data_IF_755453537305
#
_entry.id   IF_755453537305
#
_cell.length_a   1.000
_cell.length_b   1.000
_cell.length_c   1.000
_cell.angle_alpha   90.00
_cell.angle_beta   90.00
_cell.angle_gamma   90.00
#
_symmetry.space_group_name_H-M   'P 1'
#
loop_
_entity.id
_entity.type
_entity.pdbx_description
1 polymer ?
#
# COMPACT_ATOMS: atom_id res chain seq x y z
N UNK A 1 -11.65 21.74 3.59
CA UNK A 1 -10.87 21.23 2.42
C UNK A 1 -12.15 20.11 1.53
N UNK A 2 -12.46 20.53 0.32
CA UNK A 2 -12.67 19.58 -0.48
C UNK A 2 -12.00 18.39 -0.95
N UNK A 3 -12.47 17.44 -0.60
CA UNK A 3 -11.02 16.04 -0.46
C UNK A 3 -11.49 15.20 -2.05
N UNK A 4 -11.30 14.66 -2.71
CA UNK A 4 -11.93 13.68 -3.35
C UNK A 4 -10.65 12.05 -2.97
N UNK A 5 -11.39 11.21 -2.66
CA UNK A 5 -10.96 9.72 -2.19
C UNK A 5 -11.46 8.77 -3.36
N UNK A 6 -10.17 8.54 -4.58
CA UNK A 6 -11.01 7.11 -5.77
C UNK A 6 -10.09 6.05 -4.33
N UNK A 7 -11.19 5.01 -4.55
CA UNK A 7 -11.28 3.78 -3.72
C UNK A 7 -11.22 3.57 -2.25
N UNK A 8 -12.49 4.91 -1.67
CA UNK A 8 -12.54 4.71 -0.35
C UNK A 8 -13.52 3.87 0.39
N UNK A 9 -13.82 2.59 -0.24
CA UNK A 9 -14.06 1.75 0.60
C UNK A 9 -13.28 0.51 0.49
N UNK A 10 -12.05 0.51 -0.07
CA UNK A 10 -10.95 -0.16 -0.01
C UNK A 10 -10.30 -0.24 1.58
N UNK A 11 -9.52 -0.81 1.33
CA UNK A 11 -8.69 -0.75 2.77
C UNK A 11 -8.10 0.41 3.20
N UNK A 12 -7.11 0.52 2.32
CA UNK A 12 -6.67 1.88 2.88
C UNK A 12 -7.34 3.19 2.67
N UNK A 13 -8.71 2.88 1.68
CA UNK A 13 -9.50 3.95 1.78
C UNK A 13 -10.49 4.67 3.01
N UNK A 14 -10.64 3.71 3.75
CA UNK A 14 -11.35 4.11 4.95
C UNK A 14 -11.09 4.15 6.32
N UNK A 15 -9.19 4.24 6.31
CA UNK A 15 -8.62 4.92 7.08
C UNK A 15 -8.45 6.00 6.68
N UNK A 16 -8.36 6.44 5.34
CA UNK A 16 -8.17 8.18 5.04
C UNK A 16 -9.74 8.77 5.24
N UNK A 17 -11.22 8.01 5.04
CA UNK A 17 -12.49 8.52 5.24
C UNK A 17 -11.90 8.71 6.80
N UNK A 18 -11.69 8.24 7.82
CA UNK A 18 -11.90 8.36 8.95
C UNK A 18 -10.89 9.36 9.26
N UNK A 19 -9.61 9.72 8.89
CA UNK A 19 -8.73 10.61 9.38
C UNK A 19 -9.43 12.04 8.74
N UNK A 20 -9.97 12.28 7.67
CA UNK A 20 -10.39 13.44 6.82
C UNK A 20 -12.07 13.57 6.93
N UNK A 21 -12.50 13.09 8.17
CA UNK A 21 -13.88 13.01 8.53
C UNK A 21 -14.79 14.49 8.79
N UNK A 22 -14.20 15.33 9.30
CA UNK A 22 -14.01 16.56 9.47
C UNK A 22 -14.21 17.60 8.44
N UNK A 23 -13.96 17.00 7.30
CA UNK A 23 -13.76 17.58 5.89
C UNK A 23 -15.18 17.13 5.09
N UNK A 24 -15.13 17.69 3.84
CA UNK A 24 -16.39 17.63 2.68
C UNK A 24 -15.30 16.99 1.49
N UNK A 25 -16.12 15.38 2.17
CA UNK A 25 -15.23 14.20 1.43
C UNK A 25 -16.21 13.84 0.26
N UNK A 26 -15.64 13.82 -1.09
CA UNK A 26 -16.76 13.08 -2.08
C UNK A 26 -15.46 11.45 -2.51
N UNK A 27 -16.22 10.63 -1.75
CA UNK A 27 -15.66 9.13 -2.31
C UNK A 27 -16.39 8.62 -3.52
N UNK A 28 -15.60 8.19 -4.31
CA UNK A 28 -15.77 7.06 -5.37
C UNK A 28 -15.33 5.81 -5.46
N UNK A 29 -15.74 4.95 -5.37
CA UNK A 29 -15.62 3.09 -5.77
C UNK A 29 -16.39 2.49 -6.36
N UNK A 30 -15.76 1.72 -6.79
CA UNK A 30 -16.63 0.36 -7.60
C UNK A 30 -17.53 -0.38 -6.64
N UNK A 31 -17.17 -0.18 -5.27
CA UNK A 31 -17.96 -1.00 -4.25
C UNK A 31 -19.59 -0.26 -4.34
N UNK A 32 -19.66 1.06 -4.51
CA UNK A 32 -20.62 2.03 -4.83
C UNK A 32 -21.78 1.72 -6.24
N UNK A 33 -21.32 0.74 -6.96
CA UNK A 33 -21.39 0.77 -8.23
C UNK A 33 -20.43 1.49 -9.58
N UNK A 34 -20.06 2.73 -8.80
CA UNK A 34 -19.39 3.49 -9.37
C UNK A 34 -17.78 3.63 -9.79
N UNK A 35 -17.88 3.62 -11.06
CA UNK A 35 -16.11 3.70 -11.62
C UNK A 35 -15.55 5.12 -11.76
N UNK A 36 -14.12 4.96 -10.77
CA UNK A 36 -13.60 6.49 -10.81
C UNK A 36 -13.38 6.98 -12.42
N UNK A 37 -13.18 6.23 -13.31
CA UNK A 37 -13.01 6.63 -14.73
C UNK A 37 -13.97 7.53 -15.28
N UNK A 38 -15.73 7.20 -15.14
CA UNK A 38 -16.65 7.87 -15.07
C UNK A 38 -16.51 8.81 -14.90
N UNK A 39 -16.51 8.98 -13.40
CA UNK A 39 -16.36 10.50 -12.45
C UNK A 39 -15.62 11.07 -13.37
N UNK A 40 -14.39 10.98 -13.48
CA UNK A 40 -13.00 11.92 -14.15
C UNK A 40 -13.95 12.37 -16.00
N UNK A 41 -14.55 11.20 -16.23
CA UNK A 41 -15.58 11.94 -17.62
C UNK A 41 -16.60 12.94 -17.20
N UNK A 42 -17.19 12.78 -16.09
CA UNK A 42 -18.44 13.38 -15.62
C UNK A 42 -17.88 14.76 -15.35
N UNK A 43 -17.09 15.13 -14.37
CA UNK A 43 -16.67 15.93 -14.02
C UNK A 43 -15.74 16.37 -14.07
N UNK A 44 -15.35 17.22 -15.55
CA UNK A 44 -14.31 17.60 -16.32
C UNK A 44 -13.82 18.74 -15.86
N UNK A 45 -14.85 19.90 -14.69
CA UNK A 45 -14.57 21.14 -14.36
C UNK A 45 -14.72 21.10 -12.70
N UNK A 46 -14.44 19.93 -11.97
CA UNK A 46 -14.99 20.21 -10.05
C UNK A 46 -13.45 20.01 -9.83
N UNK A 47 -13.29 20.77 -9.42
CA UNK A 47 -12.07 21.26 -8.40
C UNK A 47 -11.85 20.59 -6.92
N UNK A 48 -10.97 20.23 -6.41
CA UNK A 48 -10.57 19.59 -5.59
C UNK A 48 -9.25 20.08 -4.42
N UNK A 49 -9.24 20.59 -3.23
CA UNK A 49 -8.31 21.20 -2.45
C UNK A 49 -7.09 20.11 -2.40
N UNK A 50 -7.71 18.78 -2.17
CA UNK A 50 -6.91 17.53 -2.06
C UNK A 50 -7.32 16.20 -3.15
N UNK A 51 -6.87 15.75 -3.63
CA UNK A 51 -6.84 13.94 -4.27
C UNK A 51 -6.47 12.89 -3.44
N UNK A 52 -6.86 11.90 -3.42
CA UNK A 52 -5.93 10.72 -2.42
C UNK A 52 -6.69 10.14 -3.67
N UNK A 53 -5.93 9.11 -4.37
CA UNK A 53 -5.99 8.38 -5.94
C UNK A 53 -5.49 6.84 -5.41
N UNK A 54 -6.63 6.16 -4.54
CA UNK A 54 -6.56 5.02 -4.06
C UNK A 54 -6.94 4.03 -4.98
N UNK A 55 -7.81 4.16 -5.87
CA UNK A 55 -8.64 3.23 -6.81
C UNK A 55 -7.57 2.33 -7.63
N UNK A 56 -7.65 1.43 -6.90
CA UNK A 56 -6.00 0.01 -8.23
C UNK A 56 -6.97 -0.89 -8.27
N UNK A 57 -6.91 -1.98 -9.28
CA UNK A 57 -6.42 -2.91 -9.17
C UNK A 57 -5.36 -4.06 -8.08
N UNK A 58 -5.87 -3.97 -6.88
CA UNK A 58 -4.97 -4.80 -6.02
C UNK A 58 -5.15 -6.30 -5.63
N UNK A 59 -4.75 -7.04 -4.86
CA UNK A 59 -4.79 -8.25 -4.12
C UNK A 59 -3.35 -8.71 -4.13
N UNK A 60 -3.81 -10.02 -2.92
CA UNK A 60 -2.13 -11.05 -3.01
C UNK A 60 -1.65 -11.70 -4.09
N UNK A 61 -0.91 -12.18 -3.53
CA UNK A 61 0.39 -12.74 -5.08
C UNK A 61 -0.72 -13.93 -5.59
N UNK A 62 -1.40 -14.43 -5.46
CA UNK A 62 -1.89 -15.42 -6.20
C UNK A 62 -3.12 -14.46 -7.24
N UNK A 63 -3.57 -13.25 -6.62
CA UNK A 63 -4.97 -12.48 -7.66
C UNK A 63 -3.89 -11.77 -8.73
N UNK A 64 -2.84 -11.54 -8.00
CA UNK A 64 -2.05 -10.84 -9.32
C UNK A 64 -1.18 -11.87 -10.80
N UNK A 65 -1.18 -13.11 -9.97
CA UNK A 65 -0.84 -13.88 -10.68
C UNK A 65 -1.71 -15.04 -11.59
N UNK A 66 -2.30 -14.71 -11.54
CA UNK A 66 -3.44 -15.57 -11.49
C UNK A 66 -4.54 -14.81 -12.83
N UNK A 67 -4.40 -13.63 -12.77
CA UNK A 67 -4.69 -12.54 -13.55
C UNK A 67 -3.67 -11.34 -14.19
N UNK A 68 -2.77 -11.35 -14.83
CA UNK A 68 -1.79 -10.54 -14.87
C UNK A 68 -2.23 -9.35 -16.04
N UNK A 69 -3.15 -9.22 -16.63
CA UNK A 69 -3.84 -8.69 -17.55
C UNK A 69 -4.95 -7.42 -16.27
N UNK A 70 -5.49 -7.88 -15.31
CA UNK A 70 -5.90 -7.16 -14.46
C UNK A 70 -4.88 -5.58 -14.81
N UNK A 71 -3.87 -5.83 -14.74
CA UNK A 71 -3.10 -4.77 -14.69
C UNK A 71 -3.37 -3.35 -15.21
N UNK A 72 -3.39 -4.34 -16.42
CA UNK A 72 -4.15 -3.40 -17.77
C UNK A 72 -5.26 -1.95 -17.23
N UNK A 73 -6.30 -2.69 -15.94
CA UNK A 73 -7.17 -1.76 -15.94
C UNK A 73 -6.76 -0.51 -15.01
N UNK A 74 -5.48 -0.65 -14.30
CA UNK A 74 -4.49 0.55 -13.74
C UNK A 74 -4.10 1.12 -14.33
N UNK A 75 -3.42 0.99 -15.58
CA UNK A 75 -3.20 1.65 -16.39
C UNK A 75 -4.31 2.73 -17.33
N UNK A 76 -5.31 2.39 -17.10
CA UNK A 76 -6.61 3.07 -17.36
C UNK A 76 -6.73 4.02 -16.54
N UNK A 77 -7.60 3.28 -15.23
CA UNK A 77 -7.49 4.80 -14.43
C UNK A 77 -6.52 5.04 -14.07
N UNK A 78 -5.15 5.21 -13.80
CA UNK A 78 -4.13 5.87 -13.96
C UNK A 78 -4.39 7.45 -14.96
N UNK A 79 -4.33 6.77 -16.26
CA UNK A 79 -4.00 7.47 -17.49
C UNK A 79 -5.57 8.56 -17.07
N UNK A 80 -6.64 8.11 -16.88
CA UNK A 80 -7.89 9.44 -17.01
C UNK A 80 -7.74 9.84 -15.87
N UNK A 81 -7.27 9.09 -14.61
CA UNK A 81 -7.36 10.40 -13.57
C UNK A 81 -6.05 11.34 -13.94
N UNK A 82 -4.97 10.87 -14.32
CA UNK A 82 -4.11 11.79 -14.66
C UNK A 82 -4.41 13.24 -15.59
N UNK A 83 -4.74 12.64 -16.90
CA UNK A 83 -5.79 13.95 -17.80
C UNK A 83 -6.83 14.63 -17.25
N UNK A 84 -7.41 14.13 -16.12
CA UNK A 84 -8.87 15.15 -15.30
C UNK A 84 -7.84 15.90 -14.96
N UNK A 85 -6.76 15.47 -13.73
CA UNK A 85 -6.27 16.32 -13.42
C UNK A 85 -5.19 17.34 -13.69
N UNK A 86 -5.30 17.03 -15.41
CA UNK A 86 -4.10 18.23 -16.21
C UNK A 86 -5.55 19.59 -16.39
N UNK A 87 -6.68 18.85 -16.12
CA UNK A 87 -7.98 20.36 -16.62
C UNK A 87 -8.51 21.18 -15.67
N UNK A 88 -8.46 19.93 -14.41
CA UNK A 88 -9.42 20.55 -12.97
C UNK A 88 -8.21 21.23 -12.22
N UNK A 89 -6.88 20.98 -12.48
CA UNK A 89 -5.19 21.59 -11.64
C UNK A 89 -6.20 21.54 -9.91
N UNK A 90 -6.11 20.53 -9.39
CA UNK A 90 -6.43 20.01 -8.15
C UNK A 90 -5.14 20.77 -7.37
N UNK A 91 -5.51 21.45 -6.12
CA UNK A 91 -4.82 21.84 -4.92
C UNK A 91 -3.48 21.32 -4.98
N UNK A 92 -3.72 19.82 -4.34
CA UNK A 92 -2.72 18.73 -3.93
C UNK A 92 -3.41 17.49 -4.57
N UNK A 93 -2.32 16.55 -4.80
CA UNK A 93 -2.75 14.98 -5.54
C UNK A 93 -1.44 14.41 -4.67
N UNK A 94 -2.15 13.40 -4.24
CA UNK A 94 -1.72 11.97 -3.15
C UNK A 94 -1.65 11.01 -4.08
N UNK A 95 -0.91 10.11 -4.53
CA UNK A 95 -0.71 8.78 -5.34
C UNK A 95 0.05 8.13 -4.32
N UNK A 96 -0.26 6.76 -4.31
CA UNK A 96 -0.20 5.13 -3.32
C UNK A 96 0.16 4.48 -4.81
N UNK A 97 1.71 5.05 -4.78
CA UNK A 97 2.20 3.93 -5.60
C UNK A 97 2.46 1.97 -4.64
N UNK A 98 3.69 1.46 -4.79
CA UNK A 98 4.18 0.53 -4.30
C UNK A 98 5.29 0.00 -3.64
N UNK A 99 5.84 -0.49 -2.74
CA UNK A 99 7.13 -1.15 -3.13
C UNK A 99 7.23 -2.36 -3.93
N UNK A 100 6.42 -2.67 -4.93
CA UNK A 100 6.17 -3.53 -5.95
C UNK A 100 6.94 -3.09 -6.91
N UNK A 101 6.74 -1.55 -6.86
CA UNK A 101 7.40 -0.84 -7.90
C UNK A 101 9.07 -0.77 -7.73
N UNK A 102 9.63 -1.21 -6.93
CA UNK A 102 11.26 -1.18 -7.49
C UNK A 102 12.33 -2.46 -7.47
N UNK A 103 13.27 -2.34 -8.45
CA UNK A 103 13.94 -3.19 -8.98
C UNK A 103 13.66 -4.76 -7.92
N UNK A 104 13.38 -5.75 -8.75
CA UNK A 104 12.90 -7.08 -8.23
C UNK A 104 14.23 -7.59 -8.24
N UNK A 105 15.67 -7.18 -8.65
CA UNK A 105 16.71 -8.21 -8.45
C UNK A 105 17.53 -7.13 -7.30
N UNK A 106 17.05 -6.05 -6.50
CA UNK A 106 17.28 -5.78 -5.13
C UNK A 106 16.67 -6.30 -4.16
N UNK A 107 15.37 -7.50 -4.12
CA UNK A 107 14.87 -7.51 -3.16
C UNK A 107 15.27 -9.08 -3.14
N UNK A 108 16.20 -9.82 -2.89
CA UNK A 108 17.39 -10.85 -3.03
C UNK A 108 17.51 -11.37 -1.75
N UNK A 109 17.77 -10.25 -1.17
CA UNK A 109 18.88 -10.59 0.43
C UNK A 109 18.80 -9.39 1.08
N UNK A 110 19.33 -9.15 2.07
CA UNK A 110 19.39 -8.32 3.35
C UNK A 110 19.90 -7.36 2.05
N UNK A 111 18.86 -6.36 1.71
CA UNK A 111 19.09 -4.86 1.37
C UNK A 111 17.56 -3.49 1.31
N UNK A 112 18.03 -2.68 2.07
CA UNK A 112 16.81 -1.91 2.38
C UNK A 112 16.78 -1.24 1.56
N UNK A 113 15.54 -0.80 0.57
CA UNK A 113 15.62 -0.46 -0.79
C UNK A 113 14.81 1.03 -0.39
N UNK A 114 15.99 2.33 -1.04
CA UNK A 114 15.94 3.53 -0.98
C UNK A 114 14.76 4.24 -1.74
N UNK A 115 14.54 4.89 -1.72
CA UNK A 115 14.02 6.02 -2.85
C UNK A 115 14.52 6.04 -4.38
N UNK A 116 15.73 6.51 -3.63
CA UNK A 116 16.96 6.28 -5.27
C UNK A 116 16.66 5.16 -5.79
N UNK A 117 16.36 4.30 -5.41
CA UNK A 117 16.53 2.81 -6.30
C UNK A 117 15.84 2.55 -7.04
N UNK A 118 14.69 3.75 -7.47
CA UNK A 118 13.82 3.89 -8.40
C UNK A 118 14.62 5.23 -9.15
N UNK A 119 15.06 4.84 -10.55
CA UNK A 119 15.61 6.01 -11.38
C UNK A 119 14.62 5.53 -12.73
N UNK A 120 13.55 6.65 -12.87
CA UNK A 120 12.30 6.73 -13.51
C UNK A 120 12.80 7.18 -14.98
N UNK A 121 14.17 7.49 -15.14
CA UNK A 121 14.86 7.08 -16.41
C UNK A 121 15.56 6.27 -17.37
N UNK A 122 16.05 5.34 -16.58
CA UNK A 122 16.43 4.11 -16.58
C UNK A 122 16.00 3.00 -15.18
N UNK A 123 14.79 2.49 -15.43
CA UNK A 123 13.99 2.02 -15.13
C UNK A 123 14.91 0.15 -15.30
N UNK A 124 15.14 -0.71 -14.05
CA UNK A 124 14.82 -1.79 -13.95
C UNK A 124 13.84 -2.40 -13.84
N UNK A 125 13.50 -3.71 -14.29
CA UNK A 125 12.29 -4.42 -14.06
C UNK A 125 11.69 -4.48 -12.27
N UNK A 126 10.63 -4.07 -12.32
CA UNK A 126 10.06 -4.05 -11.17
C UNK A 126 9.29 -5.34 -10.70
N UNK A 127 8.65 -5.82 -9.88
CA UNK A 127 7.58 -7.08 -9.26
C UNK A 127 7.01 -7.15 -10.10
N UNK A 128 6.21 -7.88 -10.94
CA UNK A 128 5.15 -8.20 -11.84
C UNK A 128 4.49 -7.20 -12.62
N UNK A 129 3.47 -7.45 -12.99
CA UNK A 129 2.60 -6.86 -13.67
C UNK A 129 2.08 -5.20 -13.23
N UNK A 130 2.09 -5.77 -11.72
CA UNK A 130 1.21 -4.71 -10.77
C UNK A 130 2.33 -3.67 -10.40
N UNK A 131 3.63 -3.95 -9.74
CA UNK A 131 5.17 -2.92 -10.19
C UNK A 131 5.51 -2.23 -11.31
N UNK A 132 5.14 -2.64 -12.82
CA UNK A 132 4.95 -1.96 -13.41
C UNK A 132 4.05 -0.52 -13.82
N UNK A 133 2.96 -0.91 -13.21
CA UNK A 133 1.67 -0.33 -13.72
C UNK A 133 2.00 0.57 -12.36
N UNK A 134 2.42 0.44 -11.41
CA UNK A 134 2.84 1.77 -10.20
C UNK A 134 3.75 2.52 -10.66
N UNK A 135 4.97 1.71 -10.85
CA UNK A 135 6.64 2.61 -12.05
C UNK A 135 5.64 3.55 -13.06
N UNK A 136 4.86 2.94 -13.94
CA UNK A 136 4.34 3.67 -15.13
C UNK A 136 3.72 4.76 -14.69
N UNK A 137 2.90 4.91 -13.34
CA UNK A 137 2.30 5.66 -13.01
C UNK A 137 2.81 7.05 -12.08
N UNK A 138 3.82 6.59 -11.93
CA UNK A 138 5.12 7.40 -10.98
C UNK A 138 5.48 8.48 -12.43
N UNK A 139 6.17 7.53 -13.16
CA UNK A 139 6.72 8.37 -14.52
C UNK A 139 6.21 9.21 -14.73
N UNK A 140 4.19 8.60 -15.17
CA UNK A 140 3.76 10.17 -15.50
C UNK A 140 3.04 10.88 -15.07
N UNK A 141 3.61 11.12 -13.16
CA UNK A 141 3.35 12.03 -12.37
C UNK A 141 3.84 13.21 -12.70
N UNK A 142 5.51 12.83 -13.15
CA UNK A 142 6.47 14.09 -12.97
C UNK A 142 5.61 15.20 -14.02
N UNK A 143 4.79 14.76 -15.34
CA UNK A 143 4.22 15.36 -16.21
C UNK A 143 3.37 16.45 -15.53
N UNK A 144 2.47 16.07 -14.51
CA UNK A 144 1.61 16.71 -13.78
C UNK A 144 2.24 17.75 -12.67
N UNK A 145 3.66 17.41 -11.89
CA UNK A 145 4.41 18.43 -11.37
C UNK A 145 4.93 19.42 -12.59
N UNK A 146 5.81 18.64 -13.47
CA UNK A 146 5.38 20.04 -14.77
C UNK A 146 4.80 21.21 -14.84
N UNK A 147 3.06 20.63 -14.63
CA UNK A 147 2.41 21.42 -15.29
C UNK A 147 1.70 22.28 -13.99
N UNK A 148 2.47 22.12 -12.79
CA UNK A 148 2.52 23.20 -11.96
C UNK A 148 1.66 22.14 -10.42
N UNK A 149 1.06 21.18 -11.00
CA UNK A 149 0.40 20.66 -9.90
C UNK A 149 1.37 19.91 -8.86
N UNK A 150 0.81 20.31 -7.30
CA UNK A 150 1.75 19.85 -6.37
C UNK A 150 1.49 17.62 -6.16
N UNK A 151 2.16 17.18 -6.36
CA UNK A 151 1.75 15.64 -6.65
C UNK A 151 2.99 15.24 -5.34
N UNK A 152 1.98 13.92 -4.66
CA UNK A 152 2.82 13.62 -3.17
C UNK A 152 2.61 12.08 -3.89
N UNK A 153 4.06 10.82 -3.56
CA UNK A 153 4.32 9.96 -4.29
C UNK A 153 4.60 9.24 -3.10
N UNK A 154 3.53 8.39 -2.92
CA UNK A 154 4.03 7.03 -1.44
C UNK A 154 4.14 5.80 -2.23
N UNK A 155 5.04 5.54 -1.48
CA UNK A 155 5.57 3.63 -1.63
C UNK A 155 5.45 2.94 -0.45
N UNK A 156 4.19 2.48 -0.36
CA UNK A 156 4.06 1.50 0.90
C UNK A 156 4.70 0.10 1.08
N UNK A 157 4.78 -0.66 1.80
CA UNK A 157 5.27 -1.40 2.38
C UNK A 157 4.38 -2.26 2.95
N UNK A 158 4.04 -3.18 3.68
CA UNK A 158 3.30 -4.23 3.88
C UNK A 158 2.32 -3.56 4.92
N UNK A 159 1.27 -2.87 4.38
CA UNK A 159 0.90 -1.87 5.21
C UNK A 159 -0.31 -3.05 6.12
N UNK A 160 -0.65 -2.92 6.95
CA UNK A 160 -1.62 -3.64 7.93
C UNK A 160 -2.61 -2.89 9.09
N UNK A 161 -3.52 -3.64 8.86
CA UNK A 161 -4.70 -3.37 9.55
C UNK A 161 -6.08 -4.90 9.76
N UNK A 162 -7.36 -4.21 11.11
CA UNK A 162 -8.29 -5.04 10.52
C UNK A 162 -8.65 -5.71 9.80
N UNK A 163 -9.43 -4.94 8.78
CA UNK A 163 -10.11 -5.14 7.72
C UNK A 163 -9.17 -5.24 6.62
N UNK A 164 -8.22 -5.84 6.06
CA UNK A 164 -7.27 -6.60 5.44
C UNK A 164 -7.79 -7.07 4.87
N UNK A 165 -8.09 -7.75 3.34
CA UNK A 165 -8.21 -8.99 2.49
C UNK A 165 -7.36 -10.17 3.43
N UNK A 166 -7.96 -11.71 3.50
CA UNK A 166 -7.38 -13.30 3.91
C UNK A 166 -5.93 -13.41 3.05
N UNK A 167 -5.73 -12.64 1.76
CA UNK A 167 -4.94 -13.05 0.70
C UNK A 167 -3.63 -12.42 1.44
N UNK A 168 -3.71 -11.65 2.06
CA UNK A 168 -2.48 -11.22 2.82
C UNK A 168 -1.64 -11.53 3.84
N UNK A 169 -0.89 -11.88 4.05
CA UNK A 169 -0.07 -12.81 5.43
C UNK A 169 -0.20 -12.15 6.18
N UNK A 170 -0.31 -11.17 7.00
CA UNK A 170 -0.77 -10.71 8.81
C UNK A 170 -2.35 -11.04 8.68
N UNK A 171 -3.36 -10.24 8.12
CA UNK A 171 -4.66 -10.83 8.35
C UNK A 171 -4.99 -12.46 8.28
N UNK A 172 -4.39 -13.25 7.14
CA UNK A 172 -4.52 -14.39 7.23
C UNK A 172 -3.89 -15.31 8.29
N UNK A 173 -3.08 -14.58 9.53
CA UNK A 173 -2.39 -15.30 10.45
C UNK A 173 -3.06 -14.98 11.68
N UNK A 174 -3.44 -14.11 11.63
CA UNK A 174 -4.61 -13.23 12.42
C UNK A 174 -5.70 -14.32 12.56
N UNK A 175 -6.50 -14.47 11.54
CA UNK A 175 -7.03 -15.50 11.34
C UNK A 175 -7.37 -16.61 11.75
N UNK A 176 -6.12 -17.38 11.15
CA UNK A 176 -5.85 -18.85 11.65
C UNK A 176 -5.19 -18.88 12.94
N UNK A 177 -5.03 -17.94 14.09
CA UNK A 177 -4.99 -17.65 15.42
C UNK A 177 -6.25 -17.16 15.62
N UNK A 178 -6.82 -16.43 15.37
CA UNK A 178 -8.48 -16.74 16.45
C UNK A 178 -9.37 -17.89 15.88
N UNK A 179 -8.99 -19.08 14.50
CA UNK A 179 -9.72 -20.35 14.66
C UNK A 179 -8.83 -21.04 15.33
N UNK A 180 -8.22 -21.14 15.85
CA UNK A 180 -7.09 -22.09 16.62
C UNK A 180 -6.43 -22.98 15.40
N UNK A 181 -6.62 -22.80 14.29
CA UNK A 181 -6.04 -23.17 13.28
C UNK A 181 -4.91 -24.28 13.23
N UNK A 182 -5.10 -25.67 13.85
CA UNK A 182 -3.87 -26.93 13.95
C UNK A 182 -3.77 -28.04 12.99
N UNK A 183 -2.78 -27.70 12.08
CA UNK A 183 -1.53 -27.07 11.96
C UNK A 183 -1.46 -25.54 11.12
N UNK A 184 -0.90 -24.76 11.75
CA UNK A 184 -0.65 -23.50 11.13
C UNK A 184 0.01 -23.21 10.15
N UNK A 185 -0.45 -23.02 8.82
CA UNK A 185 0.11 -23.20 7.92
C UNK A 185 1.10 -21.88 6.89
N UNK A 186 2.09 -21.92 6.98
CA UNK A 186 3.19 -20.49 6.29
C UNK A 186 3.97 -21.45 5.35
N UNK A 187 3.72 -20.16 4.56
CA UNK A 187 3.92 -20.46 2.76
C UNK A 187 5.09 -20.25 2.63
N UNK A 188 5.72 -21.03 2.01
CA UNK A 188 7.44 -21.69 1.73
C UNK A 188 8.29 -22.05 2.87
N UNK A 189 9.27 -21.52 3.15
CA UNK A 189 9.84 -22.03 4.62
C UNK A 189 10.12 -21.06 5.48
N UNK A 190 9.40 -20.07 4.81
CA UNK A 190 8.90 -18.90 6.09
C UNK A 190 9.80 -17.73 6.32
N UNK A 191 11.17 -18.07 5.91
CA UNK A 191 12.08 -17.38 5.92
C UNK A 191 12.01 -15.67 5.44
N UNK A 192 11.05 -16.14 3.79
CA UNK A 192 10.75 -14.50 3.47
C UNK A 192 10.17 -13.08 4.41
N UNK A 193 10.91 -12.50 4.11
CA UNK A 193 10.96 -11.22 4.69
C UNK A 193 10.55 -9.57 4.75
N UNK A 194 9.17 -9.41 5.34
CA UNK A 194 8.69 -7.87 4.91
C UNK A 194 8.17 -7.23 6.03
N UNK A 195 8.50 -5.92 5.53
CA UNK A 195 8.66 -4.44 6.19
C UNK A 195 6.90 -4.45 6.71
N UNK A 196 6.41 -4.39 7.81
CA UNK A 196 4.82 -4.62 8.51
C UNK A 196 4.92 -3.02 8.93
N UNK A 197 3.73 -2.19 7.94
CA UNK A 197 3.89 -0.92 9.20
C UNK A 197 2.22 -0.49 9.30
N UNK A 198 1.83 -0.21 10.39
CA UNK A 198 0.13 -0.18 10.42
C UNK A 198 -0.42 0.90 9.92
N UNK A 199 -1.95 1.14 9.15
CA UNK A 199 -2.22 1.78 8.30
C UNK A 199 -2.58 2.62 9.05
N UNK A 200 -3.13 2.55 10.50
CA UNK A 200 -2.93 4.84 11.12
C UNK A 200 -1.74 5.05 10.78
N UNK A 201 -0.39 4.58 10.89
CA UNK A 201 0.96 5.75 10.53
C UNK A 201 1.22 5.71 9.81
N UNK A 202 0.75 4.73 8.44
CA UNK A 202 0.83 5.34 7.01
C UNK A 202 -0.21 6.41 7.10
N UNK A 203 -1.32 6.62 6.95
CA UNK A 203 -2.28 7.59 6.76
C UNK A 203 -1.86 8.77 7.74
N UNK A 204 -1.18 8.84 8.95
CA UNK A 204 -0.49 9.86 9.73
C UNK A 204 0.59 10.54 8.90
N UNK A 205 1.32 9.93 8.64
CA UNK A 205 2.35 10.03 7.96
C UNK A 205 2.56 10.66 6.56
N UNK A 206 1.52 10.20 5.67
CA UNK A 206 0.73 11.04 4.28
C UNK A 206 0.15 12.33 4.79
N UNK A 207 -0.40 12.08 6.05
CA UNK A 207 -1.29 13.76 6.59
C UNK A 207 -0.34 14.56 6.67
N UNK A 208 1.39 14.20 7.35
CA UNK A 208 2.39 15.15 8.07
C UNK A 208 2.96 15.29 6.64
N UNK A 209 3.27 14.60 5.68
CA UNK A 209 4.05 14.85 4.59
C UNK A 209 3.16 16.08 3.51
N UNK A 210 1.67 15.47 3.59
CA UNK A 210 0.99 17.04 2.98
C UNK A 210 1.27 18.00 3.71
N UNK A 211 1.01 18.54 4.70
CA UNK A 211 1.62 19.41 5.96
C UNK A 211 2.81 20.30 5.82
N UNK A 212 3.61 19.36 5.22
CA UNK A 212 4.76 19.79 5.40
C UNK A 212 5.52 20.23 4.18
N UNK A 213 4.92 19.95 2.89
CA UNK A 213 5.37 19.84 1.82
C UNK A 213 6.18 19.06 1.46
N UNK A 214 6.14 17.60 1.64
CA UNK A 214 7.65 16.46 1.41
C UNK A 214 7.75 16.43 0.36
N UNK A 215 8.46 16.52 -0.66
CA UNK A 215 8.69 16.59 -2.03
C UNK A 215 9.32 14.94 -2.22
N UNK A 216 9.13 15.27 -3.61
CA UNK A 216 9.57 13.30 -4.08
C UNK A 216 9.10 12.25 -3.67
N UNK A 217 9.40 10.98 -4.24
CA UNK A 217 8.82 9.65 -3.44
C UNK A 217 8.60 9.83 -1.86
N UNK A 218 8.30 8.98 -0.81
CA UNK A 218 8.51 8.68 -0.08
C UNK A 218 7.99 6.78 0.51
N UNK A 219 9.06 6.29 1.03
CA UNK A 219 8.72 4.82 1.66
C UNK A 219 8.15 5.14 3.10
N UNK A 220 6.65 4.08 2.94
CA UNK A 220 6.21 4.41 3.93
C UNK A 220 6.18 2.48 4.14
N UNK A 221 7.06 2.60 5.71
CA UNK A 221 7.31 1.18 6.31
C UNK A 221 7.73 1.28 7.31
N UNK A 222 8.00 0.82 8.19
CA UNK A 222 8.72 0.75 9.59
C UNK A 222 10.00 0.33 9.68
N UNK A 223 10.68 -0.55 8.43
CA UNK A 223 12.44 -0.33 8.41
C UNK A 223 12.76 -1.82 9.69
N UNK A 224 11.01 -2.31 9.83
CA UNK A 224 11.84 -3.52 10.54
C UNK A 224 11.92 -5.00 9.93
N UNK A 225 12.68 -5.50 9.68
CA UNK A 225 12.81 -6.75 8.83
C UNK A 225 12.31 -7.73 9.89
N UNK A 226 11.05 -8.29 9.42
CA UNK A 226 10.30 -9.36 9.82
C UNK A 226 9.75 -10.71 8.71
N UNK A 227 10.51 -11.32 9.33
CA UNK A 227 10.12 -12.78 8.47
C UNK A 227 8.75 -13.24 8.56
N UNK A 228 8.34 -14.66 8.01
CA UNK A 228 7.18 -15.10 7.84
C UNK A 228 7.09 -16.08 9.44
N UNK A 229 8.37 -16.54 9.38
CA UNK A 229 8.39 -17.74 10.62
C UNK A 229 8.27 -16.15 11.78
N UNK A 230 8.71 -15.16 12.01
CA UNK A 230 9.01 -14.35 13.28
C UNK A 230 7.43 -13.72 13.32
N UNK A 231 6.77 -13.65 12.20
CA UNK A 231 5.01 -12.89 12.33
C UNK A 231 4.38 -14.08 12.73
N UNK A 232 4.34 -15.60 12.49
CA UNK A 232 3.85 -16.52 12.80
C UNK A 232 4.00 -16.85 14.68
N UNK A 233 5.51 -16.43 14.75
CA UNK A 233 5.92 -16.82 16.22
C UNK A 233 5.12 -15.59 16.93
N UNK A 234 5.15 -14.17 16.43
CA UNK A 234 4.68 -13.25 17.58
C UNK A 234 3.04 -13.23 17.49
N UNK A 235 2.38 -13.96 16.60
CA UNK A 235 1.02 -13.64 16.64
C UNK A 235 0.09 -14.78 17.50
N UNK A 236 0.94 -16.10 17.60
CA UNK A 236 0.91 -17.21 18.30
C UNK A 236 1.13 -17.09 19.74
N UNK A 237 2.47 -15.96 20.21
CA UNK A 237 2.79 -15.68 21.46
C UNK A 237 1.50 -14.52 21.73
N UNK A 238 1.19 -13.62 20.96
CA UNK A 238 0.28 -12.88 21.51
C UNK A 238 -1.78 -13.21 21.70
N UNK A 239 -1.45 -14.80 20.84
CA UNK A 239 -3.00 -14.99 21.22
C UNK A 239 -2.75 -16.52 21.91
N UNK A 240 -2.07 -16.88 22.84
CA UNK A 240 -1.35 -17.59 23.99
C UNK A 240 -2.32 -19.54 22.93
N UNK A 241 -1.47 -19.22 22.00
CA UNK A 241 -1.93 -20.57 20.88
C UNK A 241 -0.75 -21.07 20.39
N UNK A 242 -0.49 -22.51 20.49
CA UNK A 242 0.67 -23.33 20.80
C UNK A 242 0.44 -24.20 19.50
N UNK A 243 0.21 -24.09 18.11
CA UNK A 243 0.13 -25.11 16.96
C UNK A 243 1.10 -25.51 16.67
N UNK A 244 0.95 -27.01 15.85
CA UNK A 244 2.12 -27.48 15.03
C UNK A 244 2.49 -26.61 14.03
N UNK A 245 3.54 -25.96 13.18
CA UNK A 245 4.19 -25.44 12.11
C UNK A 245 3.96 -26.07 11.09
N UNK A 246 3.11 -25.44 10.14
CA UNK A 246 3.37 -26.48 9.00
C UNK A 246 3.97 -25.58 7.56
N UNK A 247 5.23 -25.76 6.82
CA UNK A 247 5.48 -25.14 5.64
C UNK A 247 5.45 -25.61 4.17
N UNK A 248 4.14 -25.30 3.81
CA UNK A 248 3.84 -25.05 2.11
C UNK A 248 4.37 -24.09 1.25
N UNK A 249 5.71 -25.66 1.45
CA UNK A 249 6.58 -25.48 0.31
C UNK A 249 6.36 -25.47 -1.57
N UNK A 250 5.67 -25.88 -1.58
CA UNK A 250 4.53 -25.56 -3.44
C UNK A 250 4.01 -24.06 -3.45
N UNK A 251 3.61 -23.50 -2.50
CA UNK A 251 2.77 -22.37 -2.89
C UNK A 251 4.02 -20.90 -2.85
N UNK A 252 3.26 -19.95 -4.02
CA UNK A 252 4.36 -19.40 -3.94
C UNK A 252 4.72 -18.44 -3.05
N UNK A 253 5.98 -17.94 -2.63
CA UNK A 253 6.79 -17.12 -2.12
C UNK A 253 6.84 -15.43 -1.85
N UNK A 254 6.96 -15.09 -3.28
CA UNK A 254 7.22 -13.69 -3.77
C UNK A 254 8.86 -13.90 -3.54
N UNK A 255 9.01 -12.29 -3.36
CA UNK A 255 10.23 -11.81 -2.92
C UNK A 255 11.14 -12.08 -1.97
N UNK A 256 12.50 -12.50 -1.63
CA UNK A 256 12.65 -13.42 -0.34
C UNK A 256 13.05 -11.68 0.37
N UNK A 257 13.24 -10.73 0.03
CA UNK A 257 13.52 -9.98 0.88
C UNK A 257 13.02 -8.33 0.37
N UNK A 258 12.00 -7.49 1.20
CA UNK A 258 11.48 -6.35 1.18
C UNK A 258 11.16 -5.79 2.28
N UNK A 259 12.04 -4.76 2.63
CA UNK A 259 12.27 -3.75 3.41
C UNK A 259 12.49 -2.53 3.04
N UNK A 260 12.10 -1.14 3.77
CA UNK A 260 12.59 0.21 3.21
C UNK A 260 13.49 0.48 3.87
N UNK A 261 14.41 1.54 3.22
CA UNK A 261 14.75 2.51 4.18
C UNK A 261 14.13 3.27 4.37
N UNK A 262 13.87 3.84 5.97
CA UNK A 262 12.74 4.63 6.27
C UNK A 262 13.20 6.34 6.48
N UNK A 263 14.30 6.27 6.13
CA UNK A 263 15.04 7.30 7.44
C UNK A 263 14.56 8.60 6.42
N UNK A 264 13.95 8.93 5.31
CA UNK A 264 13.03 10.25 5.07
C UNK A 264 12.05 10.18 5.26
N UNK A 265 11.02 9.28 5.66
CA UNK A 265 9.77 9.46 6.24
C UNK A 265 10.22 9.38 7.63
N UNK A 266 11.39 8.60 8.41
CA UNK A 266 11.08 9.63 9.73
C UNK A 266 12.29 10.62 9.94
N UNK A 267 12.35 11.00 8.89
CA UNK A 267 12.60 13.12 9.20
C UNK A 267 11.46 13.86 9.78
N UNK A 268 10.11 13.30 9.23
CA UNK A 268 9.02 14.49 9.83
C UNK A 268 7.75 13.25 10.34
N UNK A 269 7.99 11.97 10.30
CA UNK A 269 7.38 11.09 11.27
C UNK A 269 7.71 10.28 11.50
N UNK A 270 7.45 9.55 12.41
CA UNK A 270 7.50 8.16 13.71
C UNK A 270 6.83 7.46 13.47
N UNK A 271 6.88 6.15 13.49
CA UNK A 271 5.71 5.64 13.60
C UNK A 271 5.40 5.11 15.30
N UNK A 272 4.32 4.78 15.38
CA UNK A 272 3.85 4.86 16.81
C UNK A 272 2.81 3.48 17.05
N UNK A 273 3.18 2.77 16.30
CA UNK A 273 2.14 1.59 16.69
C UNK A 273 3.10 0.08 15.98
N UNK A 274 3.46 -0.80 17.06
CA UNK A 274 4.90 -1.85 16.91
C UNK A 274 3.91 -2.47 16.29
N UNK A 275 4.51 -3.79 15.58
CA UNK A 275 3.91 -4.86 15.11
C UNK A 275 3.20 -5.94 16.27
N UNK A 276 3.95 -6.05 17.13
CA UNK A 276 3.58 -6.80 18.40
C UNK A 276 2.38 -5.86 18.81
N UNK A 277 2.05 -4.29 18.99
CA UNK A 277 0.65 -3.46 19.00
C UNK A 277 -0.50 -3.90 18.33
N UNK A 278 -0.15 -3.70 17.15
CA UNK A 278 -1.10 -4.30 15.72
C UNK A 278 -1.69 -5.55 16.07
N UNK A 279 -0.37 -6.75 15.95
CA UNK A 279 -1.49 -7.67 16.50
C UNK A 279 -2.11 -8.08 17.29
N UNK A 280 -1.41 -7.64 18.69
CA UNK A 280 -3.03 -7.30 19.83
C UNK A 280 -4.32 -6.37 19.07
N UNK A 281 -4.16 -5.50 18.73
CA UNK A 281 -5.50 -4.64 18.18
C UNK A 281 -5.84 -5.92 17.28
N UNK A 282 -5.14 -6.70 16.20
CA UNK A 282 -5.87 -7.13 15.22
C UNK A 282 -6.82 -8.31 15.47
N UNK A 283 -6.49 -9.17 16.80
CA UNK A 283 -6.80 -9.39 17.79
C UNK A 283 -7.71 -9.75 18.33
N UNK A 284 -8.46 -9.01 19.03
CA UNK A 284 -8.94 -8.23 19.88
C UNK A 284 -9.96 -7.39 18.59
N UNK A 285 -9.70 -7.32 17.64
CA UNK A 285 -11.12 -6.60 16.54
C UNK A 285 -10.89 -5.12 17.05
N UNK A 286 -9.94 -4.74 17.23
CA UNK A 286 -9.92 -3.05 17.74
C UNK A 286 -8.90 -2.53 16.42
N UNK A 287 -9.97 -1.34 15.62
CA UNK A 287 -9.46 -0.52 14.22
C UNK A 287 -9.18 0.70 14.68
#
# INVERSE_FOLDING_TARGET
MKILITGHKGFVGKYFMKKYAEHQIVGIDLKDGYDCRDFFKQNPDTKFDLVIHLAAIVGGRMTIEGNPLAVADDLSIDSEFMQWCLKTKPGRVVYFSSSAAYPIKLQTSEYYLKETDINLMDCSTPDMTYGWAKLTGEFCLQYLQQAGIKVHVFRPFSGYGTDQDLDYPFPSYINRAKLHLDPFDVWGDGTQVRDFIHMRDIVDAVDTAIKEDIVGAVNLGSGVATSFNELQRLVCQQSDYKPEVNHIKTNPVGVMFRCSDNTKMLSFYKPKISLEEGICMALRGVV
#
